data_IF_545381771213
#
_entry.id   IF_545381771213
#
_cell.length_a   1.000
_cell.length_b   1.000
_cell.length_c   1.000
_cell.angle_alpha   90.00
_cell.angle_beta   90.00
_cell.angle_gamma   90.00
#
_symmetry.space_group_name_H-M   'P 1'
#
loop_
_entity.id
_entity.type
_entity.pdbx_description
1 polymer ?
#
# COMPACT_ATOMS: atom_id res chain seq x y z
N UNK A 1 1.92 39.43 -5.50
CA UNK A 1 2.68 38.72 -6.62
C UNK A 1 3.30 37.65 -5.59
N UNK A 2 3.52 36.37 -5.34
CA UNK A 2 2.36 35.76 -5.77
C UNK A 2 2.72 34.28 -4.34
N UNK A 3 1.60 34.25 -3.85
CA UNK A 3 0.96 33.21 -2.15
C UNK A 3 1.26 32.11 -3.39
N UNK A 4 2.88 31.04 -3.07
CA UNK A 4 2.47 29.91 -3.11
C UNK A 4 1.19 28.73 -1.72
N UNK A 5 -0.02 28.48 -2.84
CA UNK A 5 -1.03 27.98 -2.39
C UNK A 5 -0.46 26.39 -2.33
N UNK A 6 0.56 25.97 -0.94
CA UNK A 6 0.54 24.59 -0.84
C UNK A 6 -0.43 24.14 -0.31
N UNK A 7 -0.92 23.41 -0.59
CA UNK A 7 -2.09 22.33 0.46
C UNK A 7 -1.67 21.87 1.79
N UNK A 8 -1.78 22.57 2.59
CA UNK A 8 -1.58 21.56 3.51
C UNK A 8 -2.83 21.05 4.03
N UNK A 9 -2.63 19.25 3.91
CA UNK A 9 -3.90 19.18 4.64
C UNK A 9 -3.93 18.72 5.89
N UNK A 10 -4.36 19.38 6.73
CA UNK A 10 -4.55 19.66 8.20
C UNK A 10 -5.27 17.72 8.62
N UNK A 11 -4.46 16.88 9.14
CA UNK A 11 -5.36 15.53 9.41
C UNK A 11 -5.89 15.70 10.66
N UNK A 12 -7.39 15.45 11.16
CA UNK A 12 -7.99 15.90 12.47
C UNK A 12 -7.09 14.83 13.55
N UNK A 13 -7.22 15.75 14.92
CA UNK A 13 -6.26 15.17 15.80
C UNK A 13 -6.16 13.93 16.26
N UNK A 14 -7.24 12.70 15.58
CA UNK A 14 -7.55 11.79 16.21
C UNK A 14 -6.85 10.76 15.02
N UNK A 15 -6.45 10.87 13.70
CA UNK A 15 -6.26 10.20 13.14
C UNK A 15 -5.02 9.39 12.84
N UNK A 16 -4.84 7.43 13.22
CA UNK A 16 -3.94 6.93 13.33
C UNK A 16 -3.32 6.88 11.85
N UNK A 17 -1.67 6.81 11.97
CA UNK A 17 -0.99 6.51 10.41
C UNK A 17 -0.49 5.30 10.75
N UNK A 18 -0.72 4.39 9.11
CA UNK A 18 -0.05 3.14 9.26
C UNK A 18 0.27 2.93 8.06
N UNK A 19 1.43 2.12 7.91
CA UNK A 19 2.80 2.18 7.07
C UNK A 19 2.42 1.03 6.05
N UNK A 20 2.78 1.21 4.91
CA UNK A 20 2.85 0.45 3.53
C UNK A 20 4.34 0.34 2.89
N UNK A 21 4.79 -0.39 2.58
CA UNK A 21 6.05 -0.32 1.84
C UNK A 21 5.43 -0.96 0.18
N UNK A 22 5.64 -0.37 -0.90
CA UNK A 22 6.01 -0.81 -2.21
C UNK A 22 7.23 -0.89 -2.63
N UNK A 23 7.40 -2.19 -3.01
CA UNK A 23 9.32 -2.14 -3.27
C UNK A 23 9.27 -3.71 -4.30
N UNK A 24 10.47 -4.25 -4.45
CA UNK A 24 10.78 -4.87 -5.87
C UNK A 24 10.04 -6.22 -5.14
N UNK A 25 10.15 -6.34 -4.02
CA UNK A 25 9.70 -7.83 -3.36
C UNK A 25 8.27 -7.79 -3.12
N UNK A 26 7.74 -6.72 -3.29
CA UNK A 26 5.37 -6.39 -3.14
C UNK A 26 5.91 -5.51 -2.30
N UNK A 27 4.29 -5.74 -2.29
CA UNK A 27 3.42 -5.04 -1.04
C UNK A 27 3.44 -5.34 0.46
N UNK A 28 4.44 -4.58 1.40
CA UNK A 28 4.22 -4.76 2.74
C UNK A 28 3.44 -3.97 3.47
N UNK A 29 2.88 -4.37 4.76
CA UNK A 29 2.61 -3.70 5.88
C UNK A 29 3.51 -4.03 7.08
N UNK A 30 3.09 -2.53 8.10
CA UNK A 30 4.26 -2.60 9.05
C UNK A 30 3.06 -2.75 10.61
N UNK A 31 3.31 -3.73 11.67
CA UNK A 31 2.71 -3.03 12.89
C UNK A 31 3.94 -2.36 13.58
N UNK A 32 3.69 -1.05 13.62
CA UNK A 32 4.46 -0.33 14.84
C UNK A 32 4.55 -0.78 16.19
N UNK A 33 5.10 -1.94 16.50
CA UNK A 33 5.33 -2.37 17.88
C UNK A 33 6.78 -1.40 18.53
N UNK A 34 6.83 -0.84 17.83
CA UNK A 34 8.45 0.21 18.55
C UNK A 34 8.82 1.68 18.26
N UNK A 35 9.17 2.85 18.77
CA UNK A 35 9.29 3.82 17.81
C UNK A 35 10.40 4.00 17.26
N UNK A 36 11.55 3.46 17.13
CA UNK A 36 12.62 2.65 16.50
C UNK A 36 12.24 2.44 15.01
N UNK A 37 10.95 1.44 15.12
CA UNK A 37 10.56 1.04 13.35
C UNK A 37 10.25 2.39 12.83
N UNK A 38 9.76 3.50 13.43
CA UNK A 38 9.09 4.63 12.53
C UNK A 38 10.07 5.50 11.83
N UNK A 39 11.78 5.69 12.94
CA UNK A 39 12.89 6.63 12.47
C UNK A 39 13.04 5.49 10.98
N UNK A 40 13.01 4.41 11.32
CA UNK A 40 13.77 3.89 9.39
C UNK A 40 12.76 4.13 8.50
N UNK A 41 11.94 3.88 8.65
CA UNK A 41 10.34 4.46 7.59
C UNK A 41 10.44 5.66 7.49
N UNK A 42 10.51 6.77 8.21
CA UNK A 42 10.71 8.34 8.11
C UNK A 42 11.93 8.99 8.01
N UNK A 43 13.04 8.03 7.94
CA UNK A 43 14.42 8.01 7.33
C UNK A 43 14.76 7.60 6.04
N UNK A 44 13.99 6.76 5.66
CA UNK A 44 14.17 6.14 4.59
C UNK A 44 15.52 5.15 4.75
N UNK A 45 15.97 4.20 3.46
CA UNK A 45 17.41 3.18 4.09
C UNK A 45 18.82 4.40 4.03
N UNK A 46 19.88 3.96 4.72
CA UNK A 46 20.62 4.82 4.99
C UNK A 46 21.57 4.72 3.41
N UNK A 47 22.06 5.38 2.77
CA UNK A 47 22.73 5.54 1.45
C UNK A 47 24.02 4.31 1.39
N UNK A 48 24.00 3.66 0.57
CA UNK A 48 24.74 2.26 1.30
C UNK A 48 26.24 3.24 0.88
N UNK A 49 26.96 3.26 1.15
CA UNK A 49 28.36 3.90 0.96
C UNK A 49 29.46 2.78 0.20
N UNK A 50 29.85 2.90 -0.84
CA UNK A 50 29.87 1.80 -1.55
C UNK A 50 32.11 0.93 -0.93
N UNK A 51 32.17 1.94 0.03
CA UNK A 51 33.81 1.90 0.57
C UNK A 51 34.45 1.35 1.43
N UNK A 52 33.87 0.72 1.99
CA UNK A 52 34.31 -0.56 3.24
C UNK A 52 34.26 -2.21 2.96
N UNK A 53 34.27 -2.60 1.62
CA UNK A 53 34.16 -4.29 1.56
C UNK A 53 35.54 -4.33 1.13
N UNK A 54 36.36 -4.06 1.53
CA UNK A 54 38.32 -4.43 1.08
C UNK A 54 38.76 -4.75 2.19
N UNK A 55 38.50 -5.83 2.52
CA UNK A 55 39.80 -6.49 3.59
C UNK A 55 39.22 -7.69 4.02
N UNK A 56 38.65 -8.84 3.88
CA UNK A 56 39.11 -10.13 4.33
C UNK A 56 38.68 -11.17 3.68
N UNK A 57 39.85 -12.32 3.30
CA UNK A 57 39.68 -13.13 2.83
C UNK A 57 40.39 -14.07 3.38
N UNK A 58 39.01 -15.09 3.54
CA UNK A 58 39.68 -16.69 4.76
C UNK A 58 38.67 -17.87 4.54
N UNK A 59 39.28 -18.55 4.05
CA UNK A 59 38.00 -20.14 3.33
C UNK A 59 37.42 -20.35 4.68
N UNK A 60 36.31 -21.06 4.97
CA UNK A 60 35.68 -22.05 5.44
C UNK A 60 35.22 -22.46 6.87
N UNK A 61 34.32 -23.20 7.08
CA UNK A 61 32.85 -23.91 6.19
C UNK A 61 32.18 -23.40 7.05
N UNK A 62 31.08 -24.08 6.67
CA UNK A 62 29.70 -23.37 6.75
C UNK A 62 29.05 -24.20 8.54
N UNK A 63 28.57 -22.57 8.73
CA UNK A 63 27.91 -22.02 10.08
C UNK A 63 26.77 -21.18 9.72
N UNK A 64 25.70 -21.43 9.92
CA UNK A 64 24.57 -20.65 10.32
C UNK A 64 24.50 -19.20 9.92
N UNK A 65 23.58 -19.03 9.00
CA UNK A 65 22.76 -17.30 8.83
C UNK A 65 22.88 -16.70 9.44
N UNK A 66 23.64 -15.40 9.61
CA UNK A 66 23.30 -14.58 10.62
C UNK A 66 21.76 -13.96 10.52
N UNK A 67 21.33 -14.40 11.70
CA UNK A 67 20.07 -13.48 12.13
C UNK A 67 20.02 -12.07 11.57
N UNK A 68 19.58 -11.13 10.95
CA UNK A 68 19.33 -9.67 10.81
C UNK A 68 18.69 -9.37 12.34
N UNK A 69 19.46 -8.29 12.88
CA UNK A 69 18.44 -7.89 13.84
C UNK A 69 17.61 -6.96 13.68
N UNK A 70 17.15 -7.19 12.50
CA UNK A 70 16.40 -5.68 12.06
C UNK A 70 15.49 -6.68 11.14
N UNK A 71 14.92 -7.70 11.31
CA UNK A 71 13.57 -8.55 11.69
C UNK A 71 12.16 -7.54 11.56
N UNK A 72 11.43 -6.62 10.87
CA UNK A 72 10.76 -6.18 11.21
C UNK A 72 9.46 -6.86 10.74
N UNK A 73 8.37 -7.01 11.01
CA UNK A 73 7.12 -7.68 11.02
C UNK A 73 6.67 -7.21 9.65
N UNK A 74 7.13 -7.70 8.44
CA UNK A 74 6.32 -7.32 7.10
C UNK A 74 5.26 -8.81 6.76
N UNK A 75 3.88 -7.55 6.72
CA UNK A 75 2.92 -8.90 6.55
C UNK A 75 3.09 -8.33 4.91
N UNK A 76 3.02 -9.71 4.18
CA UNK A 76 2.84 -9.50 3.07
C UNK A 76 1.76 -9.14 2.39
N UNK A 77 1.22 -8.98 0.81
CA UNK A 77 -0.11 -8.64 1.13
C UNK A 77 -0.96 -7.86 1.59
N UNK A 78 -1.24 -7.30 2.46
CA UNK A 78 -1.59 -6.64 3.90
C UNK A 78 -2.84 -6.09 3.10
N UNK A 79 -4.05 -6.71 4.61
CA UNK A 79 -5.35 -5.99 5.16
C UNK A 79 -4.98 -5.05 6.01
N UNK A 80 -5.35 -4.01 6.07
CA UNK A 80 -5.99 -3.09 6.56
C UNK A 80 -6.99 -2.42 7.47
N UNK A 81 -7.02 -2.43 8.19
CA UNK A 81 -8.40 -2.20 8.60
C UNK A 81 -8.21 -0.46 9.61
N UNK A 82 -9.04 0.69 9.00
CA UNK A 82 -8.88 1.76 8.91
C UNK A 82 -10.09 2.54 9.89
N UNK A 83 -10.28 3.37 10.56
CA UNK A 83 -11.17 4.04 10.87
C UNK A 83 -11.00 5.04 9.81
N UNK A 84 -12.19 6.09 9.82
CA UNK A 84 -12.86 6.97 9.15
C UNK A 84 -11.69 8.14 9.04
N UNK A 85 -10.70 8.60 8.30
CA UNK A 85 -9.72 9.49 8.65
C UNK A 85 -8.42 9.14 9.11
N UNK A 86 -8.31 7.46 9.36
CA UNK A 86 -7.16 7.10 9.22
C UNK A 86 -5.98 7.48 8.17
N UNK A 87 -4.69 7.56 8.35
CA UNK A 87 -3.59 7.67 7.50
C UNK A 87 -2.88 6.67 6.84
N UNK A 88 -2.85 6.34 5.30
CA UNK A 88 -1.49 5.51 5.22
C UNK A 88 -0.38 6.49 4.53
N UNK A 89 0.39 6.12 5.16
CA UNK A 89 1.82 6.78 4.98
C UNK A 89 2.25 5.26 3.66
N UNK A 90 2.85 5.67 2.41
CA UNK A 90 3.04 4.71 1.49
C UNK A 90 4.26 5.24 1.40
N UNK A 91 5.59 3.94 1.65
CA UNK A 91 6.79 4.54 0.73
C UNK A 91 7.10 3.60 -0.77
N UNK A 92 7.18 4.29 -1.28
CA UNK A 92 7.30 4.25 -2.69
C UNK A 92 9.20 3.61 -3.12
N UNK A 93 9.03 3.10 -4.47
CA UNK A 93 10.32 2.72 -4.92
C UNK A 93 10.14 2.67 -6.17
N UNK A 94 10.48 4.33 -6.14
CA UNK A 94 10.83 5.09 -7.94
C UNK A 94 12.31 4.81 -8.68
N UNK A 95 12.06 3.71 -9.79
CA UNK A 95 13.21 3.86 -10.16
C UNK A 95 13.25 4.77 -11.58
N UNK A 96 14.70 5.25 -11.24
CA UNK A 96 15.28 6.69 -11.92
C UNK A 96 15.13 6.39 -13.67
N UNK A 97 15.50 5.29 -13.82
CA UNK A 97 15.65 5.32 -15.14
C UNK A 97 14.21 4.27 -16.15
N UNK A 98 13.85 3.51 -15.60
CA UNK A 98 12.38 2.77 -15.61
C UNK A 98 11.45 3.36 -14.79
N UNK A 99 10.84 4.21 -15.03
CA UNK A 99 9.92 4.72 -13.97
C UNK A 99 8.47 4.04 -14.07
N UNK A 100 8.37 3.36 -15.50
CA UNK A 100 6.86 2.42 -15.63
C UNK A 100 7.08 1.28 -14.87
N UNK A 101 7.97 0.90 -14.43
CA UNK A 101 8.42 -0.50 -13.71
C UNK A 101 8.58 0.06 -11.72
N UNK A 102 8.12 1.44 -11.70
CA UNK A 102 8.48 2.16 -10.27
C UNK A 102 7.33 0.80 -9.77
N UNK A 103 7.27 0.78 -8.31
CA UNK A 103 6.68 0.29 -7.25
C UNK A 103 5.81 1.18 -6.32
N UNK A 104 4.61 1.60 -6.87
CA UNK A 104 3.35 2.17 -5.99
C UNK A 104 2.68 1.51 -5.96
N UNK A 105 1.35 2.49 -5.02
CA UNK A 105 0.18 1.38 -5.51
C UNK A 105 -0.84 1.85 -6.50
N UNK A 106 -1.54 1.03 -6.91
CA UNK A 106 -2.81 1.13 -8.02
C UNK A 106 -3.75 0.92 -7.64
N UNK A 107 -4.58 1.92 -7.66
CA UNK A 107 -6.11 1.27 -7.08
C UNK A 107 -6.68 0.60 -8.55
N UNK A 108 -6.99 -0.44 -8.31
CA UNK A 108 -7.57 -1.61 -9.10
C UNK A 108 -9.30 -1.35 -9.10
N UNK A 109 -9.62 -0.43 -10.08
CA UNK A 109 -11.63 0.18 -10.06
C UNK A 109 -12.08 -1.33 -10.34
N UNK A 110 -11.84 -2.24 -10.91
CA UNK A 110 -12.81 -3.23 -11.58
C UNK A 110 -12.55 -4.65 -10.65
N UNK A 111 -11.97 -4.23 -9.51
CA UNK A 111 -11.61 -5.56 -8.51
C UNK A 111 -12.77 -5.58 -7.65
N UNK A 112 -13.39 -7.15 -7.68
CA UNK A 112 -14.77 -7.48 -6.94
C UNK A 112 -14.81 -7.02 -5.78
N UNK A 113 -13.75 -7.10 -4.86
CA UNK A 113 -13.50 -6.70 -3.56
C UNK A 113 -14.13 -5.02 -3.04
N UNK A 114 -13.27 -4.22 -4.44
CA UNK A 114 -14.45 -3.14 -4.26
C UNK A 114 -15.95 -2.52 -3.86
N UNK A 115 -16.48 -1.94 -2.63
CA UNK A 115 -17.34 -1.59 -2.42
C UNK A 115 -18.19 -0.41 -2.76
N UNK A 116 -17.02 0.72 -2.34
CA UNK A 116 -17.78 2.08 -3.24
C UNK A 116 -17.12 2.48 -4.20
N UNK A 117 -18.09 2.42 -5.47
CA UNK A 117 -18.21 2.34 -6.75
C UNK A 117 -17.70 3.88 -7.22
N UNK A 118 -17.79 5.37 -6.40
CA UNK A 118 -17.74 6.40 -6.50
C UNK A 118 -16.75 7.08 -6.10
N UNK A 119 -15.90 6.35 -4.97
CA UNK A 119 -14.74 6.55 -4.53
C UNK A 119 -13.72 7.56 -5.01
N UNK A 120 -13.49 8.59 -4.95
CA UNK A 120 -12.53 9.39 -5.56
C UNK A 120 -11.34 9.16 -5.26
N UNK A 121 -10.24 8.23 -6.57
CA UNK A 121 -9.33 7.74 -6.35
C UNK A 121 -7.99 8.56 -7.64
N UNK A 122 -8.45 10.10 -7.73
CA UNK A 122 -7.86 11.10 -7.98
C UNK A 122 -6.50 11.24 -7.57
N UNK A 123 -5.91 11.00 -5.86
CA UNK A 123 -4.60 11.34 -5.71
C UNK A 123 -3.98 10.18 -6.13
N UNK A 124 -4.48 8.76 -6.68
CA UNK A 124 -3.29 7.39 -7.20
C UNK A 124 -3.29 8.26 -8.43
N UNK A 125 -4.35 8.53 -9.19
CA UNK A 125 -3.99 9.10 -10.61
C UNK A 125 -2.99 9.98 -10.74
N UNK A 126 -3.13 11.19 -9.86
CA UNK A 126 -1.89 12.39 -9.61
C UNK A 126 -0.76 11.77 -9.17
N UNK A 127 -0.39 10.65 -8.37
CA UNK A 127 0.56 9.91 -8.15
C UNK A 127 1.04 9.32 -9.48
N UNK A 128 0.51 8.84 -10.20
CA UNK A 128 1.14 7.65 -11.12
C UNK A 128 1.32 8.99 -11.84
N UNK A 129 0.51 9.55 -12.51
CA UNK A 129 1.20 10.69 -13.35
C UNK A 129 2.54 11.62 -12.96
N UNK A 130 2.64 11.81 -11.54
CA UNK A 130 3.53 12.54 -11.26
C UNK A 130 5.13 11.82 -11.10
N UNK A 131 5.02 9.98 -11.11
CA UNK A 131 5.66 9.21 -11.38
C UNK A 131 6.47 9.07 -12.72
N UNK A 132 5.40 8.52 -13.76
CA UNK A 132 5.51 8.56 -15.07
C UNK A 132 5.90 9.57 -15.98
N UNK A 133 5.57 10.85 -15.73
CA UNK A 133 5.44 11.57 -16.67
C UNK A 133 6.06 13.01 -16.23
N UNK A 134 6.80 12.53 -15.08
CA UNK A 134 7.62 13.95 -14.69
C UNK A 134 8.71 13.21 -13.68
N UNK A 135 9.85 13.91 -13.55
CA UNK A 135 11.28 13.55 -13.44
C UNK A 135 11.07 13.82 -11.62
N UNK A 136 10.42 14.17 -11.33
CA UNK A 136 10.22 14.28 -9.55
C UNK A 136 10.71 12.99 -8.82
N UNK A 137 11.64 13.07 -7.79
CA UNK A 137 12.03 11.98 -6.96
C UNK A 137 11.51 11.78 -5.82
N UNK A 138 10.49 11.27 -5.36
CA UNK A 138 9.81 11.17 -4.01
C UNK A 138 9.49 10.10 -3.48
N UNK A 139 10.23 9.62 -2.19
CA UNK A 139 9.90 8.15 -1.46
C UNK A 139 8.80 7.81 -0.86
N UNK A 140 7.77 9.17 -0.74
CA UNK A 140 6.78 8.99 0.04
C UNK A 140 5.31 9.48 -0.16
N UNK A 141 4.35 8.82 0.07
CA UNK A 141 2.89 9.49 -0.94
C UNK A 141 1.76 9.30 0.77
N UNK A 142 1.44 10.29 0.81
CA UNK A 142 0.28 9.82 2.40
C UNK A 142 -1.18 10.25 1.33
N UNK A 143 -2.20 9.27 2.19
CA UNK A 143 -3.46 9.16 1.62
C UNK A 143 -4.20 9.17 3.42
N UNK A 144 -5.22 10.00 3.48
CA UNK A 144 -6.60 10.23 4.40
C UNK A 144 -7.66 9.38 4.03
N UNK A 145 -8.19 8.61 4.90
CA UNK A 145 -9.29 7.78 3.71
C UNK A 145 -10.35 7.90 4.68
N UNK A 146 -11.26 9.15 4.09
CA UNK A 146 -12.35 9.20 4.25
C UNK A 146 -13.76 8.67 4.09
N UNK A 147 -13.68 7.69 3.41
CA UNK A 147 -14.96 7.51 2.38
C UNK A 147 -14.85 6.01 3.21
N UNK A 148 -15.79 5.96 3.78
CA UNK A 148 -16.25 4.01 3.79
C UNK A 148 -16.45 2.80 3.02
N UNK A 149 -15.51 1.72 2.68
CA UNK A 149 -15.60 0.77 1.85
C UNK A 149 -14.11 0.14 1.96
N UNK A 150 -14.19 -0.78 0.77
CA UNK A 150 -13.39 -1.56 0.79
C UNK A 150 -12.45 -0.80 -0.57
N UNK A 151 -11.27 -1.13 -0.61
CA UNK A 151 -10.33 -0.65 -1.60
C UNK A 151 -9.11 -1.49 -1.96
N UNK A 152 -9.08 -1.97 -3.29
CA UNK A 152 -8.12 -3.11 -3.32
C UNK A 152 -6.62 -2.18 -4.04
N UNK A 153 -5.77 -2.22 -3.72
CA UNK A 153 -4.49 -1.61 -4.69
C UNK A 153 -3.90 -2.72 -5.34
N UNK A 154 -2.76 -2.60 -6.18
CA UNK A 154 -1.64 -3.55 -6.95
C UNK A 154 0.10 -2.76 -6.48
N UNK A 155 0.61 -3.67 -6.52
CA UNK A 155 2.15 -2.61 -7.19
C UNK A 155 1.93 -2.60 -8.37
N UNK A 156 2.59 -1.39 -9.09
CA UNK A 156 2.95 -1.18 -10.73
C UNK A 156 3.44 -2.17 -11.17
N UNK A 157 4.94 -2.15 -10.44
CA UNK A 157 6.60 -2.94 -10.74
C UNK A 157 5.88 -4.37 -10.92
N UNK A 158 4.78 -5.03 -9.58
CA UNK A 158 4.69 -6.44 -9.25
C UNK A 158 3.48 -6.62 -9.11
N UNK A 159 2.20 -6.79 -10.10
CA UNK A 159 0.85 -6.56 -10.62
C UNK A 159 0.69 -7.75 -9.56
N UNK A 160 0.98 -8.93 -9.06
CA UNK A 160 0.77 -10.27 -8.01
C UNK A 160 0.70 -9.86 -6.53
N UNK A 161 0.81 -8.52 -6.44
CA UNK A 161 1.24 -8.27 -5.05
C UNK A 161 0.37 -7.01 -5.17
N UNK A 162 -0.53 -7.59 -4.02
CA UNK A 162 -1.60 -6.66 -3.73
C UNK A 162 -2.22 -6.35 -2.06
N UNK A 163 -2.69 -5.18 -1.93
CA UNK A 163 -3.23 -4.71 -0.17
C UNK A 163 -4.84 -4.40 -0.52
N UNK A 164 -5.38 -4.86 0.37
CA UNK A 164 -7.09 -4.58 0.84
C UNK A 164 -6.70 -3.22 1.82
N UNK A 165 -7.68 -2.46 1.39
CA UNK A 165 -7.87 -1.25 2.81
C UNK A 165 -9.42 -1.27 3.24
N UNK A 166 -9.58 -1.24 4.34
CA UNK A 166 -11.00 -1.34 4.60
C UNK A 166 -11.13 -0.35 5.18
N UNK A 167 -11.57 0.67 5.43
CA UNK A 167 -12.53 2.01 5.79
C UNK A 167 -13.32 1.58 6.97
N UNK A 168 -13.70 1.53 7.95
CA UNK A 168 -15.25 1.22 8.56
C UNK A 168 -15.99 2.25 8.78
N UNK A 169 -17.15 2.48 8.65
CA UNK A 169 -18.13 3.42 8.50
C UNK A 169 -18.11 4.14 10.31
N UNK A 170 -18.13 5.58 10.49
CA UNK A 170 -17.70 6.30 11.86
C UNK A 170 -18.64 5.64 12.70
N UNK A 171 -18.07 5.74 13.75
CA UNK A 171 -18.78 4.42 15.11
C UNK A 171 -18.66 2.88 14.93
N UNK A 172 -18.25 2.52 14.00
CA UNK A 172 -17.84 1.61 13.95
C UNK A 172 -16.13 0.89 13.90
N UNK A 173 -15.39 0.75 15.02
CA UNK A 173 -14.30 -0.12 15.16
C UNK A 173 -13.83 -1.27 14.41
N UNK A 174 -12.72 -0.98 14.22
CA UNK A 174 -11.63 -2.46 13.53
C UNK A 174 -11.53 -3.22 15.11
N UNK A 175 -11.41 -4.81 14.89
CA UNK A 175 -11.86 -5.58 16.27
C UNK A 175 -11.09 -5.24 16.89
N UNK A 176 -10.82 -4.98 18.30
CA UNK A 176 -9.68 -4.52 19.08
C UNK A 176 -9.01 -5.36 19.45
N UNK A 177 -9.06 -6.77 19.17
CA UNK A 177 -8.32 -8.23 19.41
C UNK A 177 -7.60 -8.26 17.66
N UNK A 178 -7.42 -7.70 16.95
CA UNK A 178 -6.30 -8.04 15.62
C UNK A 178 -6.02 -6.67 15.64
N UNK A 179 -4.78 -6.68 14.95
CA UNK A 179 -4.28 -5.66 15.01
C UNK A 179 -4.62 -5.30 13.51
N UNK A 180 -4.59 -4.20 13.20
CA UNK A 180 -4.96 -3.17 11.92
C UNK A 180 -4.36 -3.54 11.06
N UNK A 181 -3.62 -4.05 10.86
CA UNK A 181 -2.69 -4.63 9.64
C UNK A 181 -2.18 -6.55 9.90
N UNK A 182 -2.84 -7.19 9.09
CA UNK A 182 -2.52 -8.37 8.77
C UNK A 182 -2.68 -8.78 7.35
N UNK A 183 -1.90 -10.28 7.36
CA UNK A 183 -1.82 -10.45 5.93
C UNK A 183 -3.17 -11.05 5.20
N UNK A 184 -2.82 -11.34 4.11
CA UNK A 184 -4.78 -11.28 3.22
C UNK A 184 -4.38 -13.17 3.50
N UNK A 185 -5.45 -13.72 3.74
CA UNK A 185 -6.03 -14.62 3.47
C UNK A 185 -7.44 -14.78 3.18
N UNK A 186 -8.37 -16.03 3.00
CA UNK A 186 -9.60 -15.90 2.95
C UNK A 186 -10.38 -15.70 4.04
N UNK A 187 -9.56 -16.45 5.45
CA UNK A 187 -9.72 -16.14 6.67
C UNK A 187 -10.01 -14.74 6.86
N UNK A 188 -9.17 -14.16 6.90
CA UNK A 188 -9.15 -12.57 7.48
C UNK A 188 -9.87 -11.49 6.41
N UNK A 189 -10.29 -12.23 5.35
CA UNK A 189 -11.16 -11.20 4.55
C UNK A 189 -12.74 -11.41 4.57
N UNK A 190 -12.88 -12.71 4.91
CA UNK A 190 -14.46 -13.02 5.55
C UNK A 190 -14.65 -12.11 6.84
N UNK A 191 -14.03 -12.98 7.60
CA UNK A 191 -13.28 -12.07 9.17
C UNK A 191 -14.17 -10.61 9.00
N UNK A 192 -13.42 -9.75 8.12
CA UNK A 192 -13.24 -8.55 7.91
C UNK A 192 -14.94 -8.14 7.06
N UNK A 193 -15.54 -9.43 6.89
CA UNK A 193 -16.41 -8.66 5.64
C UNK A 193 -16.63 -8.23 4.78
N UNK A 194 -15.21 -8.48 4.02
CA UNK A 194 -15.19 -8.12 3.01
C UNK A 194 -15.45 -9.56 1.86
N UNK A 195 -16.74 -9.06 0.88
CA UNK A 195 -17.73 -9.82 -0.06
C UNK A 195 -17.66 -9.83 -1.50
N UNK A 196 -17.11 -10.62 -1.91
CA UNK A 196 -17.17 -10.49 -3.75
C UNK A 196 -18.26 -10.17 -4.35
N UNK A 197 -17.96 -9.11 -5.50
CA UNK A 197 -19.36 -8.56 -5.63
C UNK A 197 -19.78 -9.07 -6.72
N UNK A 198 -20.58 -10.19 -6.52
CA UNK A 198 -21.43 -10.62 -7.80
C UNK A 198 -21.21 -9.92 -8.94
N UNK A 199 -20.46 -9.88 -10.25
CA UNK A 199 -20.42 -9.81 -11.28
C UNK A 199 -22.39 -10.24 -11.78
N UNK A 200 -23.03 -9.27 -12.39
CA UNK A 200 -24.56 -9.72 -13.17
C UNK A 200 -24.03 -10.66 -13.84
N UNK A 201 -24.20 -11.91 -14.07
CA UNK A 201 -24.43 -12.58 -15.16
C UNK A 201 -24.93 -11.53 -16.40
N UNK A 202 -23.87 -11.28 -17.23
CA UNK A 202 -24.25 -10.76 -18.49
C UNK A 202 -24.47 -12.24 -19.51
N UNK A 203 -25.70 -12.95 -19.20
CA UNK A 203 -26.14 -13.85 -20.03
C UNK A 203 -26.04 -13.18 -21.46
N UNK A 204 -26.02 -13.85 -23.00
CA UNK A 204 -25.92 -12.70 -24.15
C UNK A 204 -27.02 -12.51 -24.15
N UNK A 205 -26.95 -11.23 -24.65
CA UNK A 205 -28.45 -10.40 -24.86
C UNK A 205 -28.51 -11.02 -26.40
N UNK A 206 -29.35 -12.46 -26.33
CA UNK A 206 -30.14 -13.08 -27.52
C UNK A 206 -30.95 -12.30 -28.54
N UNK A 207 -31.47 -10.80 -27.81
CA UNK A 207 -32.68 -9.66 -28.55
C UNK A 207 -31.07 -9.09 -29.85
N UNK A 208 -30.02 -8.86 -28.98
CA UNK A 208 -29.15 -8.38 -29.92
C UNK A 208 -28.43 -8.98 -31.17
N UNK A 209 -28.04 -10.49 -30.42
CA UNK A 209 -27.53 -11.73 -31.00
C UNK A 209 -28.21 -11.86 -32.24
N UNK A 210 -29.86 -11.60 -31.98
CA UNK A 210 -30.44 -12.80 -33.49
C UNK A 210 -31.76 -11.61 -34.43
N UNK A 211 -31.28 -10.61 -33.42
CA UNK A 211 -31.79 -9.40 -34.31
C UNK A 211 -33.36 -9.54 -34.36
N UNK A 212 -34.17 -9.79 -33.71
CA UNK A 212 -35.55 -10.04 -33.85
C UNK A 212 -35.68 -8.31 -33.34
#
# INVERSE_FOLDING_TARGET
>A
NSEHSGSRQFFQGNARVHLIQCGPHGIFGFVISRVDMLGSFLLGPPVSQPWLQRHHRTTGPEHSVPHDPHIHPHIPNPVVCLAEGDVILFQLHILPHNRSASHYPVYQVQHLFNSNPHWDFGAFRRLRHLIQETHLNFSRFAHQFLDPGTYVFRDNGLPESFMVVLVKKKGVACSPSLSPVQPSSPYQLTRHGVLRRRLPNLGPDWAVITGV
#
